data_IF_885482893098
#
_entry.id   IF_885482893098
#
_cell.length_a   1.000
_cell.length_b   1.000
_cell.length_c   1.000
_cell.angle_alpha   90.00
_cell.angle_beta   90.00
_cell.angle_gamma   90.00
#
_symmetry.space_group_name_H-M   'P 1'
#
loop_
_entity.id
_entity.type
_entity.pdbx_description
1 polymer ?
#
# COMPACT_ATOMS: atom_id res chain seq x y z
N UNK A 1 14.03 -41.60 54.66
CA UNK A 1 15.72 -41.97 54.12
C UNK A 1 15.22 -42.98 53.03
N UNK A 2 16.25 -42.56 51.22
CA UNK A 2 17.29 -42.10 50.66
C UNK A 2 16.00 -41.74 49.40
N UNK A 3 16.73 -40.81 48.93
CA UNK A 3 16.32 -40.60 47.69
C UNK A 3 17.41 -41.60 46.50
N UNK A 4 17.04 -41.21 45.74
CA UNK A 4 17.89 -41.14 44.19
C UNK A 4 16.66 -41.82 42.85
N UNK A 5 16.39 -40.57 42.42
CA UNK A 5 16.49 -39.38 41.53
C UNK A 5 17.05 -40.74 39.90
N UNK A 6 16.16 -40.51 39.02
CA UNK A 6 17.00 -40.24 37.68
C UNK A 6 15.77 -40.64 37.06
N UNK A 7 16.10 -38.87 36.38
CA UNK A 7 15.71 -38.47 35.14
C UNK A 7 15.49 -38.78 33.80
N UNK A 8 14.88 -38.94 33.04
CA UNK A 8 14.55 -39.00 31.58
C UNK A 8 12.86 -39.38 30.44
N UNK A 9 12.35 -38.12 30.95
CA UNK A 9 11.90 -38.21 29.57
C UNK A 9 11.15 -36.88 29.42
N UNK A 10 12.38 -35.89 28.95
CA UNK A 10 12.18 -33.97 28.49
C UNK A 10 11.99 -34.33 26.68
N UNK A 11 11.55 -33.60 26.76
CA UNK A 11 10.97 -33.03 25.35
C UNK A 11 10.27 -34.12 24.00
N UNK A 12 9.29 -34.33 24.10
CA UNK A 12 8.30 -34.48 22.86
C UNK A 12 6.76 -34.42 22.94
N UNK A 13 6.49 -32.66 22.45
CA UNK A 13 5.02 -32.26 22.04
C UNK A 13 5.45 -31.01 22.08
N UNK A 14 6.48 -30.08 21.46
CA UNK A 14 6.72 -29.06 21.00
C UNK A 14 6.75 -28.45 19.63
N UNK A 15 5.81 -29.52 18.70
CA UNK A 15 6.33 -29.15 16.95
C UNK A 15 4.94 -29.40 16.78
N UNK A 16 3.83 -28.42 16.99
CA UNK A 16 3.13 -27.87 16.18
C UNK A 16 3.25 -26.58 16.11
N UNK A 17 3.70 -25.79 16.44
CA UNK A 17 3.79 -24.19 16.49
C UNK A 17 4.54 -23.63 14.60
N UNK A 18 4.96 -24.24 13.37
CA UNK A 18 5.09 -23.71 12.40
C UNK A 18 4.29 -23.64 11.14
N UNK A 19 3.40 -24.04 11.35
CA UNK A 19 2.14 -23.61 10.13
C UNK A 19 0.67 -22.74 10.19
N UNK A 20 1.33 -21.57 10.74
CA UNK A 20 -0.17 -20.35 10.37
C UNK A 20 0.85 -18.99 9.76
N UNK A 21 1.52 -18.77 8.92
CA UNK A 21 2.43 -18.03 8.18
C UNK A 21 1.75 -17.15 8.65
N UNK A 22 2.66 -15.73 9.13
CA UNK A 22 2.64 -14.60 9.21
C UNK A 22 1.64 -13.62 8.37
N UNK A 23 0.57 -13.04 8.66
CA UNK A 23 -0.30 -12.72 7.76
C UNK A 23 0.20 -11.38 7.10
N UNK A 24 1.34 -11.46 6.11
CA UNK A 24 1.78 -10.16 5.14
C UNK A 24 0.62 -9.83 4.72
N UNK A 25 0.40 -8.35 4.44
CA UNK A 25 -0.29 -7.45 3.38
C UNK A 25 -0.68 -8.13 1.73
N UNK A 26 0.44 -9.00 1.56
CA UNK A 26 0.75 -9.40 -0.04
C UNK A 26 1.42 -8.30 -0.66
N UNK A 27 1.45 -7.03 -0.16
CA UNK A 27 1.71 -5.99 -1.32
C UNK A 27 3.47 -5.52 -1.56
N UNK A 28 3.91 -6.33 -0.23
CA UNK A 28 5.32 -5.68 -0.04
C UNK A 28 6.21 -5.89 -1.37
N UNK A 29 6.63 -4.74 -1.85
CA UNK A 29 7.42 -5.24 -3.44
C UNK A 29 7.11 -3.74 -4.16
N UNK A 30 7.63 -3.43 -5.05
CA UNK A 30 8.00 -2.16 -6.22
C UNK A 30 6.66 -2.89 -7.20
N UNK A 31 5.84 -2.19 -7.38
CA UNK A 31 4.51 -2.24 -9.09
C UNK A 31 4.73 -0.87 -9.60
N UNK A 32 4.97 -1.15 -10.55
CA UNK A 32 5.53 0.22 -11.94
C UNK A 32 4.84 0.08 -12.78
N UNK A 33 4.27 1.10 -13.92
CA UNK A 33 3.18 1.18 -14.77
C UNK A 33 3.38 2.81 -15.07
N UNK A 34 2.13 3.04 -16.01
CA UNK A 34 1.94 4.00 -16.51
C UNK A 34 0.75 4.74 -16.10
N UNK A 35 0.33 5.89 -15.75
CA UNK A 35 -0.81 6.99 -15.34
C UNK A 35 -0.75 8.00 -15.97
N UNK A 36 -1.77 8.43 -16.18
CA UNK A 36 -2.19 9.36 -17.81
C UNK A 36 -0.93 9.42 -18.83
N UNK A 37 0.00 10.40 -18.63
CA UNK A 37 1.16 10.36 -19.48
C UNK A 37 2.22 10.22 -19.32
N UNK A 38 2.33 9.77 -17.76
CA UNK A 38 3.49 9.31 -16.84
C UNK A 38 3.59 7.93 -17.09
N UNK A 39 4.75 7.42 -17.86
CA UNK A 39 5.60 6.16 -17.96
C UNK A 39 6.01 5.25 -17.06
N UNK A 40 6.49 5.92 -16.34
CA UNK A 40 7.38 5.14 -14.84
C UNK A 40 6.44 5.62 -13.67
N UNK A 41 5.43 5.27 -13.63
CA UNK A 41 5.24 5.48 -11.91
C UNK A 41 5.12 3.96 -11.10
N UNK A 42 6.22 4.27 -10.14
CA UNK A 42 6.21 3.60 -9.33
C UNK A 42 5.91 3.07 -7.49
N UNK A 43 4.64 2.44 -7.69
CA UNK A 43 4.62 2.38 -5.92
C UNK A 43 5.31 1.27 -5.19
N UNK A 44 6.29 1.67 -4.08
CA UNK A 44 7.13 0.59 -3.25
C UNK A 44 6.45 0.73 -1.94
N UNK A 45 5.88 -0.59 -1.82
CA UNK A 45 5.17 -0.88 -0.23
C UNK A 45 6.52 -1.40 0.56
N UNK A 46 7.13 -0.15 1.28
CA UNK A 46 7.91 -0.88 2.43
C UNK A 46 7.76 -1.81 2.90
N UNK A 47 6.40 -1.36 4.04
CA UNK A 47 6.21 -2.64 5.13
C UNK A 47 4.42 -2.32 5.12
N UNK A 48 4.14 -2.24 6.19
CA UNK A 48 2.63 -2.51 6.72
C UNK A 48 1.91 -0.84 6.79
N UNK A 49 3.25 -0.46 7.21
CA UNK A 49 2.62 1.04 7.16
C UNK A 49 3.25 2.10 5.94
N UNK A 50 4.10 1.89 5.42
CA UNK A 50 4.73 2.58 4.58
C UNK A 50 4.98 2.38 3.10
N UNK A 51 4.22 3.52 2.53
CA UNK A 51 4.74 3.21 1.13
C UNK A 51 5.20 4.89 -0.04
N UNK A 52 5.94 4.25 -0.85
CA UNK A 52 6.61 5.71 -1.59
C UNK A 52 6.22 5.31 -3.06
N UNK A 53 5.85 6.60 -3.15
CA UNK A 53 5.53 6.65 -4.74
C UNK A 53 6.56 7.89 -5.53
N UNK A 54 7.20 7.07 -6.68
CA UNK A 54 8.27 7.89 -7.57
C UNK A 54 7.65 8.02 -8.89
N UNK A 55 8.09 9.05 -10.01
CA UNK A 55 7.63 8.97 -10.87
C UNK A 55 6.09 9.73 -10.88
N UNK A 56 5.55 9.83 -10.64
CA UNK A 56 4.32 10.68 -10.36
C UNK A 56 4.20 12.60 -9.58
N UNK A 57 5.20 12.40 -9.24
CA UNK A 57 5.39 14.06 -8.75
C UNK A 57 6.86 14.24 -9.26
N UNK A 58 7.52 15.24 -9.01
CA UNK A 58 9.09 15.77 -9.42
C UNK A 58 10.17 15.27 -8.21
N UNK A 59 9.79 15.04 -7.16
CA UNK A 59 10.29 14.09 -5.90
C UNK A 59 9.75 13.60 -5.01
N UNK A 60 10.29 12.23 -4.53
CA UNK A 60 9.53 10.84 -4.14
C UNK A 60 8.72 11.21 -2.85
N UNK A 61 7.51 10.90 -2.72
CA UNK A 61 6.88 11.34 -1.75
C UNK A 61 6.09 10.15 -0.95
N UNK A 62 6.33 10.42 0.34
CA UNK A 62 6.23 9.06 1.34
C UNK A 62 4.65 9.56 1.84
N UNK A 63 4.31 8.36 1.91
CA UNK A 63 2.77 8.05 2.52
C UNK A 63 2.40 6.37 3.37
N UNK A 64 0.64 6.63 3.40
CA UNK A 64 0.73 5.14 4.15
C UNK A 64 -0.53 5.15 3.49
N UNK A 65 -0.87 3.70 4.38
CA UNK A 65 -2.04 3.26 4.01
C UNK A 65 -3.33 3.75 4.65
N UNK A 66 -4.28 3.69 3.96
CA UNK A 66 -5.66 4.45 4.41
C UNK A 66 -6.77 4.20 4.29
N UNK A 67 -8.02 3.48 4.69
CA UNK A 67 -9.15 3.01 4.05
C UNK A 67 -10.09 4.66 3.54
N UNK A 68 -10.27 3.88 2.43
CA UNK A 68 -11.20 5.59 1.36
C UNK A 68 -12.68 4.74 1.39
N UNK A 69 -13.79 5.54 1.07
CA UNK A 69 -14.53 5.12 0.36
C UNK A 69 -15.00 5.83 -0.85
N UNK A 70 -15.58 5.17 -1.93
CA UNK A 70 -15.66 5.34 -3.15
C UNK A 70 -17.51 4.93 -3.97
N UNK A 71 -18.11 5.59 -3.97
CA UNK A 71 -19.12 5.14 -5.01
C UNK A 71 -20.14 4.57 -3.16
N UNK A 72 -20.07 4.88 -2.09
CA UNK A 72 -20.71 4.05 -0.75
C UNK A 72 -19.83 2.60 -0.98
N UNK A 73 -18.70 2.64 -1.41
CA UNK A 73 -17.80 0.97 -1.22
C UNK A 73 -16.64 1.16 -1.01
N UNK A 74 -16.63 0.55 0.39
CA UNK A 74 -14.91 0.28 1.04
C UNK A 74 -13.65 0.15 -0.08
N UNK A 75 -12.70 0.76 -0.48
CA UNK A 75 -11.86 0.85 -0.81
C UNK A 75 -10.18 1.09 -0.18
N UNK A 76 -9.13 0.29 -0.92
CA UNK A 76 -7.91 0.38 -0.32
C UNK A 76 -7.45 1.91 -1.26
N UNK A 77 -6.60 2.55 -0.33
CA UNK A 77 -5.96 3.46 -0.27
C UNK A 77 -4.75 3.64 -0.23
N UNK A 78 -3.46 4.67 -0.88
CA UNK A 78 -2.35 5.54 0.20
C UNK A 78 -2.64 6.66 -0.04
N UNK A 79 -2.17 7.09 0.45
CA UNK A 79 -2.52 8.64 0.79
C UNK A 79 -0.57 9.48 1.27
N UNK A 80 -0.09 10.20 0.42
CA UNK A 80 0.84 10.79 0.66
C UNK A 80 0.82 12.05 0.75
N UNK A 81 1.72 12.57 1.21
CA UNK A 81 2.24 14.07 1.86
C UNK A 81 3.28 14.59 1.03
N UNK A 82 2.72 15.82 0.43
CA UNK A 82 3.37 16.58 -0.06
C UNK A 82 4.48 17.35 0.28
N UNK A 83 6.08 18.44 -0.36
CA UNK A 83 6.96 18.15 0.23
C UNK A 83 6.79 19.53 1.38
N UNK A 84 7.36 19.67 2.13
CA UNK A 84 7.06 21.08 3.18
C UNK A 84 6.83 22.26 2.14
N UNK A 85 7.42 22.67 1.43
CA UNK A 85 7.64 23.69 0.65
C UNK A 85 6.34 24.73 -0.12
N UNK A 86 5.56 23.06 -0.25
CA UNK A 86 4.10 23.00 -1.04
C UNK A 86 3.57 21.88 -0.34
N UNK A 87 2.89 22.07 0.71
CA UNK A 87 1.83 21.21 1.37
C UNK A 87 0.56 20.97 0.74
N UNK A 88 0.49 19.36 0.25
CA UNK A 88 -0.70 19.01 -0.61
C UNK A 88 -0.63 17.42 0.73
N UNK A 89 -2.23 16.43 0.45
CA UNK A 89 -2.36 15.59 0.19
C UNK A 89 -2.31 15.10 -1.29
N UNK A 90 -1.70 13.79 -1.79
CA UNK A 90 -2.42 12.81 -2.46
C UNK A 90 -2.94 11.59 -2.36
N UNK A 91 -3.93 11.04 -2.59
CA UNK A 91 -5.04 9.71 -2.62
C UNK A 91 -4.75 8.87 -3.56
N UNK A 92 -4.30 7.77 -3.31
CA UNK A 92 -4.15 7.09 -4.54
C UNK A 92 -5.48 5.41 -4.17
N UNK A 93 -6.40 6.03 -4.91
CA UNK A 93 -7.41 4.84 -4.36
C UNK A 93 -7.31 3.40 -5.56
N UNK A 94 -6.88 2.17 -5.29
CA UNK A 94 -6.76 1.29 -6.12
C UNK A 94 -7.53 0.27 -5.50
N UNK A 95 -7.08 -1.22 -6.57
CA UNK A 95 -7.82 -2.87 -6.23
C UNK A 95 -6.50 -3.50 -6.34
N UNK A 96 -6.35 -4.74 -5.90
CA UNK A 96 -5.68 -5.47 -6.18
C UNK A 96 -6.40 -6.44 -7.11
N UNK A 97 -5.62 -6.28 -8.53
CA UNK A 97 -5.70 -7.53 -9.55
C UNK A 97 -5.12 -8.60 -9.63
N UNK A 98 -5.30 -9.30 -10.39
CA UNK A 98 -4.66 -10.78 -10.66
C UNK A 98 -2.48 -10.49 -10.87
N UNK A 99 -2.10 -9.71 -11.09
CA UNK A 99 -0.84 -9.68 -11.69
C UNK A 99 -0.32 -8.32 -10.98
N UNK A 100 -0.89 -7.38 -10.21
CA UNK A 100 -0.61 -5.88 -9.68
C UNK A 100 -1.77 -4.85 -9.17
N UNK A 101 -1.42 -3.98 -9.28
CA UNK A 101 -2.39 -2.91 -8.74
C UNK A 101 -3.21 -2.29 -9.89
N UNK A 102 -4.63 -2.25 -9.57
CA UNK A 102 -5.57 -1.22 -10.87
C UNK A 102 -5.69 -0.16 -9.90
N UNK A 103 -5.78 0.90 -10.89
CA UNK A 103 -5.79 2.17 -10.31
C UNK A 103 -7.24 2.83 -10.66
N UNK A 104 -8.01 3.29 -9.59
CA UNK A 104 -9.34 3.67 -9.46
C UNK A 104 -9.50 5.00 -9.57
N UNK A 105 -8.30 5.96 -8.91
CA UNK A 105 -8.87 7.51 -8.66
C UNK A 105 -7.40 7.88 -8.43
N UNK A 106 -7.01 9.12 -8.71
CA UNK A 106 -5.94 10.00 -7.98
C UNK A 106 -6.32 11.34 -7.61
N UNK A 107 -6.15 11.58 -6.61
CA UNK A 107 -6.89 12.94 -5.87
C UNK A 107 -5.64 13.81 -4.95
N UNK A 108 -5.72 15.17 -5.30
CA UNK A 108 -4.54 15.66 -4.65
C UNK A 108 -5.32 17.32 -3.99
N UNK A 109 -5.58 17.32 -2.50
CA UNK A 109 -5.58 18.42 -2.00
C UNK A 109 -4.81 19.29 -1.42
N UNK A 110 -5.02 20.65 -0.86
CA UNK A 110 -3.81 21.81 -0.36
C UNK A 110 -4.09 20.93 1.17
N UNK A 111 -3.16 21.27 1.97
CA UNK A 111 -3.86 21.49 3.40
C UNK A 111 -4.06 23.32 3.82
N UNK A 112 -5.39 23.25 4.31
CA UNK A 112 -5.80 24.08 4.66
C UNK A 112 -7.30 23.80 5.21
N UNK A 113 -8.17 25.14 5.27
CA UNK A 113 -9.45 24.87 6.02
C UNK A 113 -10.07 25.20 4.48
N UNK A 114 -11.33 24.48 4.24
CA UNK A 114 -12.41 24.02 3.45
C UNK A 114 -11.83 23.42 2.00
N UNK A 115 -10.22 22.86 2.49
CA UNK A 115 -9.26 21.84 0.81
C UNK A 115 -10.18 20.88 0.78
N UNK A 116 -10.58 20.50 -0.55
CA UNK A 116 -11.25 19.41 -0.77
C UNK A 116 -10.29 18.92 -1.72
N UNK A 117 -10.64 17.31 -1.66
CA UNK A 117 -9.67 16.86 -3.12
C UNK A 117 -10.43 17.15 -4.29
N UNK A 118 -9.12 17.32 -5.34
CA UNK A 118 -9.07 17.76 -6.94
C UNK A 118 -8.81 16.82 -7.68
N UNK A 119 -9.29 16.27 -8.68
CA UNK A 119 -8.48 15.84 -10.09
C UNK A 119 -7.29 16.06 -10.01
N UNK A 120 -6.42 14.92 -10.59
CA UNK A 120 -4.76 15.43 -10.61
C UNK A 120 -4.46 15.21 -12.11
N UNK A 121 -4.96 14.64 -12.69
CA UNK A 121 -5.48 14.36 -14.32
C UNK A 121 -6.80 14.39 -14.62
N UNK A 122 -6.78 14.90 -15.88
CA UNK A 122 -7.94 15.36 -16.71
C UNK A 122 -9.61 13.68 -16.56
N UNK A 123 -8.51 12.53 -16.27
CA UNK A 123 -9.56 11.37 -16.10
C UNK A 123 -9.04 10.84 -14.83
N UNK A 124 -8.91 12.17 -13.51
CA UNK A 124 -8.78 10.97 -12.09
C UNK A 124 -9.47 10.32 -11.49
N UNK A 125 -10.67 9.42 -11.95
CA UNK A 125 -11.21 8.87 -11.81
C UNK A 125 -11.59 7.81 -13.03
N UNK A 126 -10.79 6.79 -12.92
CA UNK A 126 -10.97 5.42 -14.25
C UNK A 126 -12.37 4.95 -14.07
N UNK A 127 -12.79 5.64 -15.34
CA UNK A 127 -14.16 4.56 -15.63
C UNK A 127 -14.44 3.73 -16.56
N UNK A 128 -13.27 3.67 -17.51
CA UNK A 128 -13.07 2.91 -18.73
C UNK A 128 -11.38 2.62 -18.99
N UNK A 129 -11.30 2.15 -18.62
CA UNK A 129 -9.37 1.09 -18.69
C UNK A 129 -8.68 1.74 -17.23
N UNK A 130 -8.58 1.11 -16.76
CA UNK A 130 -8.13 1.13 -14.93
C UNK A 130 -6.25 1.55 -15.42
N UNK A 131 -5.56 2.12 -15.37
CA UNK A 131 -4.17 2.35 -14.79
C UNK A 131 -3.89 0.95 -14.29
N UNK A 132 -2.58 0.53 -14.82
CA UNK A 132 -2.16 -0.84 -14.35
C UNK A 132 -0.96 -0.68 -13.57
N UNK A 133 -0.69 -1.07 -12.28
CA UNK A 133 0.84 -0.79 -11.86
C UNK A 133 1.22 -2.78 -11.88
N UNK A 134 1.95 -3.23 -12.43
CA UNK A 134 2.74 -4.42 -12.26
C UNK A 134 3.70 -4.81 -11.50
N UNK A 135 3.54 -5.88 -10.63
CA UNK A 135 4.69 -5.90 -9.88
C UNK A 135 6.20 -6.36 -10.40
N UNK A 136 6.54 -5.63 -10.42
CA UNK A 136 8.18 -5.48 -10.71
C UNK A 136 8.95 -6.87 -9.90
N UNK A 137 9.53 -8.00 -10.86
CA UNK A 137 9.81 -9.27 -10.59
C UNK A 137 11.11 -8.68 -9.41
#
# INVERSE_FOLDING_TARGET
MMMSLMYRVCTTNLFFLLLAGCGGSGLEGEFVGSIGQKQEVILRFIDSEKVELRGYWGDPLSGHYEKSSMKGQSVDSVVFQGPEEKPFKLRICYQKGKDGLEILSIHSRMIGPGARYISTEPDSTFSNGFPRLVRSE
#
